data_IF_870524850997
#
_entry.id   IF_870524850997
#
_cell.length_a   1.000
_cell.length_b   1.000
_cell.length_c   1.000
_cell.angle_alpha   90.00
_cell.angle_beta   90.00
_cell.angle_gamma   90.00
#
_symmetry.space_group_name_H-M   'P 1'
#
loop_
_entity.id
_entity.type
_entity.pdbx_description
1 polymer ?
#
# COMPACT_ATOMS: atom_id res chain seq x y z
N UNK A 1 -15.30 17.81 -2.86
CA UNK A 1 -13.60 17.68 -2.51
C UNK A 1 -13.13 18.34 -1.28
N UNK A 2 -13.99 20.12 -2.27
CA UNK A 2 -13.70 21.17 -0.98
C UNK A 2 -13.80 21.58 0.61
N UNK A 3 -14.78 20.33 0.72
CA UNK A 3 -15.23 20.62 2.09
C UNK A 3 -14.45 19.51 3.11
N UNK A 4 -13.70 18.83 2.63
CA UNK A 4 -12.92 17.75 3.12
C UNK A 4 -11.29 18.05 3.11
N UNK A 5 -11.08 19.17 2.18
CA UNK A 5 -9.78 19.50 2.27
C UNK A 5 -9.80 20.67 3.17
N UNK A 6 -10.67 21.83 3.34
CA UNK A 6 -10.70 22.74 4.55
C UNK A 6 -11.16 22.19 5.86
N UNK A 7 -10.95 21.35 6.21
CA UNK A 7 -11.09 20.82 7.77
C UNK A 7 -9.52 20.97 8.67
N UNK A 8 -8.95 21.45 9.22
CA UNK A 8 -7.69 21.63 10.01
C UNK A 8 -7.21 20.44 10.54
N UNK A 9 -6.37 20.04 10.25
CA UNK A 9 -5.74 19.15 10.83
C UNK A 9 -5.94 17.56 10.56
N UNK A 10 -6.77 17.13 9.35
CA UNK A 10 -6.72 16.32 8.49
C UNK A 10 -5.71 15.93 7.69
N UNK A 11 -4.99 14.80 7.66
CA UNK A 11 -4.23 14.27 6.54
C UNK A 11 -4.76 13.30 5.33
N UNK A 12 -4.67 14.25 4.34
CA UNK A 12 -5.06 13.16 3.04
C UNK A 12 -4.24 12.82 1.98
N UNK A 13 -4.39 11.70 1.23
CA UNK A 13 -3.67 11.25 -0.25
C UNK A 13 -4.81 10.55 -1.05
N UNK A 14 -4.49 11.38 -2.44
CA UNK A 14 -5.56 11.39 -3.66
C UNK A 14 -4.97 10.73 -4.56
N UNK A 15 -5.53 9.56 -4.78
CA UNK A 15 -4.70 8.74 -6.22
C UNK A 15 -6.23 8.78 -7.03
N UNK A 16 -5.95 8.67 -8.31
CA UNK A 16 -6.54 8.82 -9.55
C UNK A 16 -6.49 7.01 -9.85
N UNK A 17 -8.06 7.15 -10.13
CA UNK A 17 -7.53 5.19 -10.16
C UNK A 17 -7.45 4.34 -9.16
N UNK A 18 -7.75 3.16 -9.65
CA UNK A 18 -7.43 1.94 -8.48
C UNK A 18 -7.06 0.58 -9.08
N UNK A 19 -6.37 -0.01 -8.48
CA UNK A 19 -6.28 -1.56 -8.79
C UNK A 19 -7.49 -2.38 -8.69
N UNK A 20 -7.97 -2.99 -9.41
CA UNK A 20 -8.82 -4.16 -9.04
C UNK A 20 -8.78 -5.61 -9.40
N UNK A 21 -9.39 -6.54 -8.33
CA UNK A 21 -8.93 -7.88 -9.02
C UNK A 21 -10.65 -8.46 -9.50
N UNK A 22 -10.14 -9.54 -10.49
CA UNK A 22 -11.39 -9.86 -10.87
C UNK A 22 -11.81 -11.52 -9.99
N UNK A 23 -12.66 -11.91 -9.83
CA UNK A 23 -13.04 -13.06 -8.52
C UNK A 23 -12.33 -14.03 -8.64
N UNK A 24 -11.54 -14.26 -7.34
CA UNK A 24 -10.18 -15.46 -7.29
C UNK A 24 -9.06 -15.40 -8.12
N UNK A 25 -8.89 -13.92 -9.20
CA UNK A 25 -7.57 -13.11 -9.35
C UNK A 25 -6.32 -13.33 -8.22
N UNK A 26 -6.45 -12.20 -7.31
CA UNK A 26 -5.81 -12.23 -6.24
C UNK A 26 -5.32 -13.32 -5.50
N UNK A 27 -6.23 -14.25 -5.13
CA UNK A 27 -6.01 -15.62 -4.64
C UNK A 27 -4.92 -16.23 -5.60
N UNK A 28 -5.49 -16.80 -6.68
CA UNK A 28 -4.43 -17.45 -8.08
C UNK A 28 -2.93 -16.37 -7.97
N UNK A 29 -2.60 -15.13 -8.04
CA UNK A 29 -1.47 -14.63 -7.87
C UNK A 29 -0.91 -14.51 -6.35
N UNK A 30 -1.37 -14.88 -5.64
CA UNK A 30 -0.82 -15.06 -4.47
C UNK A 30 -0.22 -16.33 -4.33
N UNK A 31 -0.99 -17.51 -4.38
CA UNK A 31 -0.38 -18.76 -4.92
C UNK A 31 0.56 -19.21 -5.95
N UNK A 32 1.17 -18.02 -6.68
CA UNK A 32 1.89 -18.60 -7.58
C UNK A 32 3.17 -17.30 -7.55
N UNK A 33 3.32 -16.61 -6.12
CA UNK A 33 4.36 -15.54 -5.54
C UNK A 33 4.08 -14.59 -6.30
N UNK A 34 2.97 -14.25 -6.64
CA UNK A 34 3.08 -12.49 -7.59
C UNK A 34 3.14 -11.46 -6.41
N UNK A 35 2.50 -11.50 -5.12
CA UNK A 35 2.84 -10.59 -4.25
C UNK A 35 3.03 -10.89 -2.73
N UNK A 36 4.27 -10.33 -2.29
CA UNK A 36 4.11 -9.98 -0.85
C UNK A 36 2.56 -9.16 -0.37
N UNK A 37 2.46 -9.77 1.17
CA UNK A 37 1.66 -8.84 1.87
C UNK A 37 2.17 -8.50 2.94
N UNK A 38 2.17 -7.51 3.26
CA UNK A 38 2.70 -6.59 4.67
C UNK A 38 1.67 -5.72 5.48
N UNK A 39 1.73 -5.82 6.77
CA UNK A 39 0.74 -5.50 7.69
C UNK A 39 0.63 -3.58 6.86
N UNK A 40 -0.51 -3.09 6.86
CA UNK A 40 -0.46 -1.60 6.65
C UNK A 40 -0.58 -0.80 7.69
N UNK A 41 0.26 0.49 7.81
CA UNK A 41 0.49 1.20 8.97
C UNK A 41 0.00 2.70 8.37
N UNK A 42 -0.96 3.62 9.66
CA UNK A 42 -0.99 4.70 9.37
C UNK A 42 0.05 5.84 8.55
N UNK A 43 1.19 5.44 9.34
CA UNK A 43 2.20 6.05 8.48
C UNK A 43 2.81 5.91 7.64
N UNK A 44 2.49 4.68 7.62
CA UNK A 44 3.09 4.41 5.82
C UNK A 44 2.30 5.21 4.51
N UNK A 45 0.76 5.19 5.38
CA UNK A 45 -0.40 5.40 4.23
C UNK A 45 -0.32 6.94 4.21
N UNK A 46 0.19 7.72 5.16
CA UNK A 46 0.49 9.46 5.34
C UNK A 46 1.71 10.14 4.78
N UNK A 47 3.01 9.13 5.21
CA UNK A 47 4.27 9.02 4.87
C UNK A 47 4.79 10.19 3.52
N UNK A 48 4.95 11.27 3.96
CA UNK A 48 5.36 12.25 2.80
C UNK A 48 5.86 12.06 1.84
N UNK A 49 7.91 11.50 2.06
CA UNK A 49 8.53 11.13 1.32
C UNK A 49 8.20 9.51 1.02
N UNK A 50 8.06 9.56 -0.24
CA UNK A 50 7.78 8.43 -0.90
C UNK A 50 8.92 7.51 -1.29
N UNK A 51 10.33 8.21 -1.51
CA UNK A 51 10.95 7.86 -2.37
C UNK A 51 11.89 6.84 -1.05
N UNK A 52 12.00 5.60 -2.22
CA UNK A 52 12.73 4.90 -1.73
C UNK A 52 11.93 3.62 -0.83
N UNK A 53 10.65 3.88 -0.70
CA UNK A 53 9.27 3.36 0.09
C UNK A 53 9.77 1.78 -0.71
N UNK A 54 9.23 1.40 -2.05
CA UNK A 54 9.07 0.27 -2.48
C UNK A 54 10.62 -0.76 -2.81
N UNK A 55 11.45 -0.13 -2.13
CA UNK A 55 12.84 -0.98 -2.19
C UNK A 55 12.65 -1.30 -0.31
N UNK A 56 12.66 -0.30 0.66
CA UNK A 56 12.33 -1.12 1.66
C UNK A 56 11.32 -1.64 2.03
N UNK A 57 10.26 -1.51 1.86
CA UNK A 57 8.89 -2.64 1.78
C UNK A 57 9.03 -3.73 1.14
N UNK A 58 10.08 -4.22 -0.16
CA UNK A 58 10.44 -5.16 -0.84
C UNK A 58 11.64 -5.81 0.39
N UNK A 59 12.31 -5.18 0.92
CA UNK A 59 13.16 -5.89 1.45
C UNK A 59 12.91 -6.58 3.33
N UNK A 60 11.74 -5.76 3.44
CA UNK A 60 11.22 -6.23 5.03
C UNK A 60 9.98 -7.70 4.34
N UNK A 61 9.59 -7.42 3.31
CA UNK A 61 8.92 -8.71 2.85
C UNK A 61 9.56 -9.70 2.96
N UNK A 62 11.13 -9.98 2.07
CA UNK A 62 11.45 -10.89 1.74
C UNK A 62 12.55 -11.14 3.14
N UNK A 63 12.73 -10.53 4.47
CA UNK A 63 13.13 -10.65 5.30
C UNK A 63 11.53 -11.81 5.99
N UNK A 64 10.80 -11.06 6.34
CA UNK A 64 9.44 -12.02 6.92
C UNK A 64 8.89 -13.22 6.00
N UNK A 65 9.74 -13.36 4.90
CA UNK A 65 9.25 -14.89 4.07
C UNK A 65 10.30 -16.01 4.00
N UNK A 66 11.48 -14.86 4.70
CA UNK A 66 12.87 -16.15 5.05
C UNK A 66 12.73 -16.67 6.37
N UNK A 67 12.01 -16.05 7.47
CA UNK A 67 12.05 -16.84 8.65
C UNK A 67 10.55 -17.97 9.04
#
# INVERSE_FOLDING_TARGET
>A
MERLLASPGQRFRLYAGFSGWAPLQLQDELARDGWYVLPASVDLLFRKDTAGLWSELLARARGEHAA
#
